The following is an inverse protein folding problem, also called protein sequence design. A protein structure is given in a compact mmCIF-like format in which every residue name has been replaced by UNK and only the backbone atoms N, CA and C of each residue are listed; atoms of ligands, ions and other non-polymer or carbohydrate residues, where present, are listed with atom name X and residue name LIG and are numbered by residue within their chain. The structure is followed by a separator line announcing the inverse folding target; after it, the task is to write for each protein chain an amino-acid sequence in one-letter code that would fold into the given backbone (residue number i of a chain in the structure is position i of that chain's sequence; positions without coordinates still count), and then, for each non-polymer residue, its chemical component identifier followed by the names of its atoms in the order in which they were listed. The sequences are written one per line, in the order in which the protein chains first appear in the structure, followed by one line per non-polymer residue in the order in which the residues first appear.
data_IF_008469709497
#
_entry.id   IF_008469709497
#
_cell.length_a   1.000
_cell.length_b   1.000
_cell.length_c   1.000
_cell.angle_alpha   90.00
_cell.angle_beta   90.00
_cell.angle_gamma   90.00
#
_symmetry.space_group_name_H-M   'P 1'
#
loop_
_entity.id
_entity.type
_entity.pdbx_description
1 polymer ?
#
# COMPACT_ATOMS: atom_id res chain seq x y z
N UNK A 1 -12.91 4.51 -22.95
CA UNK A 1 -11.34 4.02 -22.46
C UNK A 1 -11.71 4.11 -20.89
N UNK A 2 -11.37 3.23 -19.92
CA UNK A 2 -11.18 3.61 -18.47
C UNK A 2 -10.32 3.62 -18.12
N UNK A 3 -9.80 4.70 -17.63
CA UNK A 3 -8.80 5.48 -16.74
C UNK A 3 -8.55 4.66 -15.49
N UNK A 4 -7.44 4.17 -15.53
CA UNK A 4 -6.68 3.17 -13.54
C UNK A 4 -6.67 4.36 -12.45
N UNK A 5 -6.96 4.03 -11.46
CA UNK A 5 -6.91 4.83 -10.23
C UNK A 5 -5.85 4.28 -9.95
N UNK A 6 -5.09 5.14 -9.50
CA UNK A 6 -3.72 4.51 -8.45
C UNK A 6 -3.65 5.54 -6.86
N UNK A 7 -2.79 5.34 -6.28
CA UNK A 7 -2.71 5.54 -4.77
C UNK A 7 -1.14 5.96 -4.72
N UNK A 8 -0.86 7.31 -4.46
CA UNK A 8 0.54 7.71 -4.05
C UNK A 8 0.50 8.51 -2.89
N UNK A 9 1.57 8.13 -2.14
CA UNK A 9 1.83 8.36 -0.61
C UNK A 9 3.16 10.40 -1.28
N UNK A 10 3.30 10.88 0.35
CA UNK A 10 3.41 12.23 -0.17
C UNK A 10 5.49 11.90 -0.69
N UNK A 11 5.88 10.82 -0.23
CA UNK A 11 7.17 10.15 -0.74
C UNK A 11 7.26 9.85 -1.96
N UNK A 12 6.01 10.19 -2.83
CA UNK A 12 5.94 9.78 -3.90
C UNK A 12 5.97 8.23 -4.47
N UNK A 13 5.71 6.87 -3.32
CA UNK A 13 5.45 6.09 -3.55
C UNK A 13 4.42 5.47 -4.00
N UNK A 14 4.13 4.48 -4.71
CA UNK A 14 2.47 4.14 -4.91
C UNK A 14 2.47 2.29 -4.30
N UNK A 15 0.81 2.35 -4.16
CA UNK A 15 0.34 1.40 -3.50
C UNK A 15 1.01 0.22 -4.17
N UNK A 16 1.13 -0.98 -3.58
CA UNK A 16 1.28 -2.12 -4.72
C UNK A 16 0.59 -3.20 -4.15
N UNK A 17 0.34 -4.26 -5.34
CA UNK A 17 -0.72 -5.27 -5.17
C UNK A 17 -0.23 -6.26 -4.03
N UNK A 18 0.93 -6.20 -3.55
CA UNK A 18 1.70 -6.73 -1.97
C UNK A 18 0.94 -6.40 -1.29
N UNK A 19 0.47 -5.32 -0.99
CA UNK A 19 0.01 -4.13 0.17
C UNK A 19 1.29 -3.62 0.54
N UNK A 20 1.95 -3.31 -0.30
CA UNK A 20 3.58 -2.68 0.25
C UNK A 20 3.70 -1.22 -0.69
N UNK A 21 4.36 -0.24 0.08
CA UNK A 21 4.41 0.78 -0.75
C UNK A 21 5.55 0.18 -1.82
N UNK A 22 5.40 0.50 -3.18
CA UNK A 22 6.68 0.76 -4.45
C UNK A 22 7.12 1.80 -5.07
N UNK A 23 8.35 1.77 -5.70
CA UNK A 23 8.41 3.50 -6.40
C UNK A 23 7.90 3.60 -7.50
N UNK A 24 7.40 2.81 -7.98
CA UNK A 24 6.87 2.65 -8.98
C UNK A 24 7.58 2.26 -10.57
N UNK A 25 8.54 2.05 -10.21
CA UNK A 25 9.75 1.22 -11.01
C UNK A 25 9.13 0.34 -11.97
N UNK A 26 8.20 -0.54 -11.55
CA UNK A 26 7.75 -1.85 -11.94
C UNK A 26 6.05 -1.33 -11.90
N UNK A 27 5.63 -1.09 -12.71
CA UNK A 27 4.34 -0.34 -13.07
C UNK A 27 2.99 -1.64 -12.68
N UNK A 28 3.38 -3.17 -13.26
CA UNK A 28 3.07 -4.07 -12.88
C UNK A 28 2.85 -5.01 -11.39
N UNK A 29 3.64 -3.91 -10.87
CA UNK A 29 3.20 -3.92 -8.96
C UNK A 29 2.47 -3.01 -8.12
N UNK A 30 1.95 -2.37 -9.02
CA UNK A 30 1.33 -1.00 -8.61
C UNK A 30 -0.24 -1.53 -8.35
N UNK A 31 -0.51 -1.34 -7.36
CA UNK A 31 -1.91 -1.54 -7.29
C UNK A 31 -3.29 -0.53 -8.38
N UNK A 32 -3.94 -0.88 -8.64
CA UNK A 32 -4.83 -0.68 -9.69
C UNK A 32 -6.12 -0.67 -9.71
N UNK A 33 -6.67 0.45 -9.52
CA UNK A 33 -8.71 0.58 -9.59
C UNK A 33 -9.53 0.79 -10.98
N UNK A 34 -10.37 0.66 -10.92
CA UNK A 34 -11.12 0.70 -12.56
C UNK A 34 -12.20 2.12 -12.02
N UNK A 35 -12.05 2.32 -10.47
CA UNK A 35 -13.04 3.39 -10.40
C UNK A 35 -11.87 4.04 -9.01
N UNK A 36 -12.34 5.43 -9.20
CA UNK A 36 -11.73 6.31 -8.11
C UNK A 36 -12.59 6.20 -6.85
N UNK A 37 -13.50 5.63 -6.43
CA UNK A 37 -14.21 5.15 -5.07
C UNK A 37 -13.64 4.35 -4.48
N UNK A 38 -13.13 3.52 -5.22
CA UNK A 38 -12.52 2.30 -4.87
C UNK A 38 -11.05 2.43 -4.11
N UNK A 39 -10.53 3.56 -4.94
CA UNK A 39 -8.91 3.95 -4.68
C UNK A 39 -9.23 4.91 -3.40
N UNK A 40 -9.79 5.78 -3.38
CA UNK A 40 -10.37 6.45 -2.38
C UNK A 40 -10.40 5.59 -0.63
N UNK A 41 -11.23 4.34 -1.01
CA UNK A 41 -12.01 3.75 0.30
C UNK A 41 -10.98 2.76 0.58
N UNK A 42 -9.78 2.73 -0.53
CA UNK A 42 -8.40 2.08 0.44
C UNK A 42 -7.44 2.70 0.68
N UNK A 43 -7.63 4.30 0.33
CA UNK A 43 -6.54 4.90 0.33
C UNK A 43 -7.08 5.60 1.91
N UNK A 44 -8.06 5.18 2.50
CA UNK A 44 -8.95 5.81 3.69
C UNK A 44 -8.37 4.63 4.76
N UNK A 45 -8.59 3.57 4.44
CA UNK A 45 -8.14 2.19 5.38
C UNK A 45 -6.55 2.70 5.45
N UNK A 46 -5.72 2.73 4.65
CA UNK A 46 -4.33 3.05 4.74
C UNK A 46 -4.10 4.40 5.45
N UNK A 47 -4.89 5.33 5.63
CA UNK A 47 -4.88 6.69 6.71
C UNK A 47 -5.66 6.26 7.75
N UNK A 48 -6.53 5.38 7.94
CA UNK A 48 -7.02 5.23 9.15
C UNK A 48 -5.74 3.94 10.29
N UNK A 49 -4.72 3.65 9.55
CA UNK A 49 -3.86 3.09 10.28
C UNK A 49 -2.61 3.56 10.62
N UNK A 50 -2.06 4.73 9.65
CA UNK A 50 -1.04 5.42 9.59
C UNK A 50 -2.02 6.80 9.14
N UNK A 51 -1.99 7.63 10.33
CA UNK A 51 -2.62 9.19 10.82
C UNK A 51 -1.85 10.30 9.73
N UNK A 52 0.05 10.12 9.78
CA UNK A 52 0.57 10.71 8.84
C UNK A 52 0.82 10.75 7.97
N UNK A 53 -0.03 9.10 7.11
CA UNK A 53 0.13 9.26 5.67
C UNK A 53 -0.93 10.13 4.98
N UNK A 54 -0.42 10.74 3.72
CA UNK A 54 -0.58 11.56 3.36
C UNK A 54 -0.30 11.34 1.75
N UNK A 55 -1.65 10.44 1.17
CA UNK A 55 -1.97 9.83 -0.01
C UNK A 55 -2.58 10.59 -0.92
N UNK A 56 -2.71 10.28 -2.24
CA UNK A 56 -3.65 10.86 -3.29
C UNK A 56 -3.77 10.09 -4.04
N UNK A 57 -4.98 10.37 -4.83
CA UNK A 57 -5.52 9.29 -5.82
C UNK A 57 -5.47 9.80 -6.92
N UNK A 58 -4.45 9.78 -8.30
CA UNK A 58 -5.05 10.30 -9.23
C UNK A 58 -5.14 9.11 -10.21
N UNK A 59 -5.91 9.57 -11.81
CA UNK A 59 -5.73 8.46 -12.69
C UNK A 59 -4.15 8.33 -13.69
N UNK A 60 -4.25 7.62 -13.78
CA UNK A 60 -2.99 7.04 -14.95
C UNK A 60 -3.55 6.07 -16.12
N UNK A 61 -2.45 6.40 -16.71
CA UNK A 61 -3.07 6.21 -18.19
C UNK A 61 -3.15 4.69 -17.77
N UNK A 62 -2.99 4.19 -19.14
CA UNK A 62 -3.30 2.79 -19.31
C UNK A 62 -2.84 2.35 -21.00
N UNK A 63 -1.67 1.26 -20.75
CA UNK A 63 -1.40 0.40 -21.91
C UNK A 63 -1.53 -0.94 -21.88
N UNK A 64 -2.72 -1.38 -21.72
CA UNK A 64 -3.29 -2.55 -21.38
C UNK A 64 -3.84 -2.54 -20.54
N UNK A 65 -2.59 -3.26 -19.87
CA UNK A 65 -3.00 -4.11 -18.33
C UNK A 65 -2.70 -3.27 -17.14
N UNK A 66 -1.22 -2.45 -17.81
CA UNK A 66 -0.21 -2.05 -16.57
C UNK A 66 -0.67 -0.24 -16.44
N UNK A 67 -0.38 0.54 -15.47
CA UNK A 67 -0.34 1.81 -15.65
C UNK A 67 0.96 2.18 -16.33
N UNK A 68 0.33 3.71 -17.60
CA UNK A 68 1.67 3.86 -17.90
C UNK A 68 1.49 5.69 -16.82
N UNK A 69 2.65 6.11 -17.21
CA UNK A 69 3.18 7.34 -16.55
C UNK A 69 3.07 7.62 -15.04
N UNK A 70 3.69 6.37 -14.56
CA UNK A 70 4.17 6.15 -13.35
C UNK A 70 5.22 7.39 -13.26
N UNK A 71 5.56 8.30 -12.20
CA UNK A 71 6.57 8.88 -11.89
C UNK A 71 7.46 8.06 -11.00
N UNK A 72 8.88 7.93 -11.28
CA UNK A 72 9.41 6.79 -10.04
C UNK A 72 10.14 7.93 -9.34
N UNK A 73 9.43 7.51 -8.08
CA UNK A 73 9.95 7.77 -6.84
C UNK A 73 11.62 8.11 -6.09
N UNK A 74 12.37 9.06 -6.26
CA UNK A 74 13.59 9.14 -6.14
C UNK A 74 13.87 8.48 -4.33
N UNK A 75 12.74 8.43 -3.40
CA UNK A 75 13.10 8.21 -2.19
C UNK A 75 13.02 6.97 -1.98
N UNK A 76 13.99 6.34 -1.44
CA UNK A 76 13.98 4.73 -1.12
C UNK A 76 12.15 4.46 -0.22
N UNK A 77 12.35 3.92 -1.24
CA UNK A 77 10.99 2.36 -0.78
C UNK A 77 11.04 2.34 0.88
N UNK A 78 10.02 2.72 1.96
CA UNK A 78 10.14 1.75 3.55
C UNK A 78 10.87 0.41 2.88
N UNK A 79 11.16 -0.18 3.51
CA UNK A 79 11.51 -1.82 3.59
C UNK A 79 10.59 -2.14 4.60
N UNK A 80 9.77 -2.80 3.36
CA UNK A 80 8.53 -3.52 4.31
C UNK A 80 8.99 -4.32 5.29
N UNK A 81 8.89 -4.51 6.34
CA UNK A 81 9.12 -4.77 7.65
C UNK A 81 8.68 -6.40 7.46
N UNK A 82 9.77 -7.50 7.00
CA UNK A 82 9.38 -8.39 6.83
C UNK A 82 8.61 -8.84 8.23
N UNK A 83 7.46 -9.90 7.92
CA UNK A 83 6.84 -10.54 8.75
C UNK A 83 7.77 -11.74 9.48
N UNK A 84 8.29 -11.08 10.63
CA UNK A 84 8.91 -11.99 11.30
C UNK A 84 8.28 -13.03 11.89
N UNK A 85 7.67 -13.67 11.82
CA UNK A 85 6.63 -14.95 12.80
C UNK A 85 7.49 -15.60 13.61
N UNK A 86 6.91 -16.15 14.37
CA UNK A 86 5.37 -16.33 15.24
C UNK A 86 4.94 -15.85 16.66
N UNK A 87 3.71 -15.98 16.94
CA UNK A 87 3.55 -15.38 18.32
C UNK A 87 4.69 -16.88 19.31
N UNK A 88 5.08 -16.61 20.30
CA UNK A 88 5.38 -17.52 21.11
C UNK A 88 5.21 -17.19 22.56
N UNK A 89 3.81 -17.53 22.82
CA UNK A 89 4.07 -18.14 24.42
C UNK A 89 3.43 -17.05 25.63
N UNK A 90 2.07 -16.65 25.24
CA UNK A 90 1.99 -16.23 26.77
C UNK A 90 1.81 -16.91 27.90
N UNK A 91 2.82 -17.39 28.59
CA UNK A 91 2.56 -18.57 30.17
C UNK A 91 1.45 -18.23 30.58
N UNK A 92 0.24 -19.16 29.95
CA UNK A 92 -0.80 -19.73 31.48
C UNK A 92 -0.54 -19.63 32.76
N UNK A 93 0.36 -19.15 33.70
CA UNK A 93 0.20 -19.35 35.22
C UNK A 93 -0.67 -19.29 36.10
N UNK A 94 -1.44 -20.08 36.34
CA UNK A 94 -2.20 -20.42 36.63
C UNK A 94 -1.76 -21.37 37.63
N UNK A 95 -1.22 -20.29 38.67
CA UNK A 95 -0.79 -21.21 40.10
C UNK A 95 -1.45 -20.48 41.34
N UNK A 96 -2.62 -21.67 41.58
CA UNK A 96 -3.75 -21.52 42.76
C UNK A 96 -2.98 -21.42 44.57
N UNK A 97 -3.40 -19.99 44.64
CA UNK A 97 -3.17 -20.04 45.97
C UNK A 97 -3.89 -21.41 47.19
N UNK A 98 -3.51 -21.80 48.20
CA UNK A 98 -3.84 -22.76 48.54
C UNK A 98 -4.73 -22.00 49.87
#
# INVERSE_FOLDING_TARGET
MSGTFVIRNQLGHYWGKSGVWVSGSRAGQVSCWAHRDEAINTLFELGSKDTELRGEVFEAETDGANPKNLEISEHAVPKAEDPTEPADTLENQGDTPT
#
